data_IF_457209753885
#
_entry.id   IF_457209753885
#
_cell.length_a   1.000
_cell.length_b   1.000
_cell.length_c   1.000
_cell.angle_alpha   90.00
_cell.angle_beta   90.00
_cell.angle_gamma   90.00
#
_symmetry.space_group_name_H-M   'P 1'
#
loop_
_entity.id
_entity.type
_entity.pdbx_description
1 polymer ?
#
# COMPACT_ATOMS: atom_id res chain seq x y z
N UNK A 1 -14.47 -6.61 -10.75
CA UNK A 1 -13.25 -7.49 -10.78
C UNK A 1 -12.98 -7.18 -9.31
N UNK A 2 -13.61 -8.63 -8.42
CA UNK A 2 -12.69 -8.43 -7.10
C UNK A 2 -11.23 -8.50 -6.92
N UNK A 3 -10.95 -8.21 -6.21
CA UNK A 3 -9.14 -8.06 -5.80
C UNK A 3 -9.27 -8.95 -4.46
N UNK A 4 -8.40 -9.74 -4.29
CA UNK A 4 -8.42 -10.19 -3.07
C UNK A 4 -7.58 -9.56 -2.27
N UNK A 5 -7.84 -9.55 -0.83
CA UNK A 5 -7.21 -8.54 0.16
C UNK A 5 -6.23 -9.58 0.16
N UNK A 6 -4.85 -8.27 0.52
CA UNK A 6 -3.65 -8.60 0.81
C UNK A 6 -2.98 -9.26 -0.96
N UNK A 7 -3.20 -9.29 -1.75
CA UNK A 7 -2.47 -9.06 -2.55
C UNK A 7 -2.04 -7.62 -3.33
N UNK A 8 -0.66 -7.82 -4.05
CA UNK A 8 -0.02 -6.27 -4.76
C UNK A 8 -1.44 -5.75 -5.31
N UNK A 9 -1.76 -5.78 -5.75
CA UNK A 9 -3.27 -5.15 -6.28
C UNK A 9 -4.22 -4.52 -5.48
N UNK A 10 -4.38 -5.29 -4.70
CA UNK A 10 -5.53 -4.95 -3.84
C UNK A 10 -4.68 -3.71 -3.18
N UNK A 11 -3.76 -3.55 -2.67
CA UNK A 11 -2.49 -2.45 -2.00
C UNK A 11 -2.59 -1.10 -3.26
N UNK A 12 -2.04 -1.77 -4.23
CA UNK A 12 -2.10 -0.51 -5.07
C UNK A 12 -3.37 0.22 -5.61
N UNK A 13 -4.25 -0.42 -5.59
CA UNK A 13 -5.78 0.23 -5.38
C UNK A 13 -5.99 0.89 -4.51
N UNK A 14 -5.61 0.25 -2.93
CA UNK A 14 -5.77 1.45 -2.25
C UNK A 14 -4.88 2.65 -1.47
N UNK A 15 -4.02 3.04 -2.18
CA UNK A 15 -3.16 3.40 -2.62
C UNK A 15 -3.40 4.45 -3.38
N UNK A 16 -3.71 3.97 -4.58
CA UNK A 16 -3.78 4.68 -5.36
C UNK A 16 -5.51 5.63 -5.37
N UNK A 17 -6.66 4.80 -4.00
CA UNK A 17 -7.48 5.84 -3.75
C UNK A 17 -7.13 6.55 -2.85
N UNK A 18 -6.57 6.48 -2.11
CA UNK A 18 -5.56 7.67 -1.05
C UNK A 18 -5.20 8.68 -1.74
N UNK A 19 -4.69 8.15 -2.69
CA UNK A 19 -4.20 9.29 -3.65
C UNK A 19 -4.40 10.61 -4.49
N UNK A 20 -5.94 9.62 -5.02
CA UNK A 20 -6.81 10.49 -5.65
C UNK A 20 -7.08 11.93 -5.52
N UNK A 21 -7.32 11.63 -4.07
CA UNK A 21 -7.61 13.17 -2.99
C UNK A 21 -6.10 14.19 -3.04
N UNK A 22 -5.02 13.61 -3.22
CA UNK A 22 -3.60 14.35 -2.99
C UNK A 22 -3.42 15.46 -4.74
N UNK A 23 -3.75 16.52 -4.55
CA UNK A 23 -3.85 17.67 -5.47
C UNK A 23 -2.58 18.18 -5.87
N UNK A 24 -1.25 17.43 -5.52
CA UNK A 24 -0.16 17.88 -5.68
C UNK A 24 0.75 16.67 -5.93
N UNK A 25 0.92 16.51 -7.50
CA UNK A 25 2.54 15.25 -7.62
C UNK A 25 3.38 14.95 -6.93
N UNK A 26 4.03 16.69 -6.35
CA UNK A 26 5.60 16.76 -5.73
C UNK A 26 5.20 16.20 -4.97
N UNK A 27 4.04 15.69 -3.70
CA UNK A 27 3.92 15.34 -2.26
C UNK A 27 3.63 13.76 -3.03
N UNK A 28 3.48 13.04 -4.00
CA UNK A 28 3.01 11.47 -3.97
C UNK A 28 3.94 10.34 -3.38
N UNK A 29 4.99 10.74 -3.35
CA UNK A 29 6.01 10.24 -2.74
C UNK A 29 6.28 9.85 -1.39
N UNK A 30 6.00 11.34 -0.44
CA UNK A 30 5.25 11.10 1.02
C UNK A 30 4.60 10.71 1.42
N UNK A 31 3.26 10.86 0.68
CA UNK A 31 1.91 10.67 0.81
C UNK A 31 2.02 9.25 0.60
N UNK A 32 2.75 8.21 -0.25
CA UNK A 32 2.96 6.74 -0.39
C UNK A 32 3.36 6.53 1.06
N UNK A 33 4.74 7.13 1.39
CA UNK A 33 5.21 6.35 2.86
C UNK A 33 4.52 7.00 3.74
N UNK A 34 3.38 7.57 4.04
CA UNK A 34 2.72 7.79 4.78
C UNK A 34 1.40 6.73 5.13
N UNK A 35 1.04 6.65 4.16
CA UNK A 35 -0.21 5.13 3.43
C UNK A 35 0.47 4.11 4.18
N UNK A 36 1.44 4.04 3.19
CA UNK A 36 2.54 2.32 3.85
C UNK A 36 2.77 2.56 5.03
N UNK A 37 3.04 3.21 6.01
CA UNK A 37 3.38 3.11 7.33
C UNK A 37 2.17 3.15 8.02
N UNK A 38 0.83 3.54 7.84
CA UNK A 38 -0.20 3.54 8.13
C UNK A 38 -0.56 1.90 8.17
N UNK A 39 -0.78 1.41 6.96
CA UNK A 39 -1.05 -0.14 6.62
C UNK A 39 -0.59 -0.75 7.01
N UNK A 40 1.14 -0.49 7.31
CA UNK A 40 1.89 -1.37 7.97
C UNK A 40 1.51 -1.43 9.23
N UNK A 41 1.23 -0.45 9.90
CA UNK A 41 0.76 -0.68 11.14
C UNK A 41 -0.41 -1.31 11.79
N UNK A 42 -1.35 -1.42 10.71
CA UNK A 42 -2.75 -1.79 10.92
C UNK A 42 -2.69 -3.30 10.12
N UNK A 43 -1.80 -3.55 9.43
CA UNK A 43 -1.24 -5.08 9.70
C UNK A 43 -0.36 -6.18 10.89
N UNK A 44 -0.09 -4.85 11.33
CA UNK A 44 0.98 -5.47 12.49
C UNK A 44 -0.09 -5.80 13.79
N UNK A 45 -0.93 -4.78 14.05
CA UNK A 45 -1.47 -4.30 15.54
C UNK A 45 -2.85 -4.62 15.25
N UNK A 46 -3.84 -4.52 14.34
CA UNK A 46 -4.97 -5.00 13.90
C UNK A 46 -5.65 -5.86 13.43
N UNK A 47 -4.83 -6.65 12.31
CA UNK A 47 -5.03 -7.38 11.37
C UNK A 47 -4.65 -8.75 12.02
N UNK A 48 -5.58 -9.72 12.70
CA UNK A 48 -5.99 -11.14 13.14
C UNK A 48 -5.84 -12.00 11.86
N UNK A 49 -4.53 -12.39 11.82
CA UNK A 49 -4.22 -13.26 10.81
C UNK A 49 -3.18 -14.56 11.57
N UNK A 50 -3.26 -15.72 10.23
CA UNK A 50 -1.90 -16.37 10.91
C UNK A 50 0.01 -15.64 10.14
N UNK A 51 0.36 -15.83 10.77
CA UNK A 51 1.65 -14.76 10.77
C UNK A 51 2.26 -14.82 9.22
N UNK A 52 2.09 -16.12 8.89
CA UNK A 52 2.68 -16.45 7.26
C UNK A 52 1.76 -15.45 6.44
N UNK A 53 0.42 -15.31 6.38
CA UNK A 53 -0.42 -14.27 5.80
C UNK A 53 -0.11 -13.24 5.94
N UNK A 54 0.36 -12.50 7.03
CA UNK A 54 0.40 -10.89 7.51
C UNK A 54 2.56 -10.83 7.38
N UNK A 55 3.09 -11.99 7.12
CA UNK A 55 4.24 -11.32 6.19
C UNK A 55 4.05 -11.35 4.39
N UNK A 56 3.48 -12.60 4.29
CA UNK A 56 2.99 -11.63 2.74
C UNK A 56 2.47 -10.87 3.13
N UNK A 57 1.13 -10.19 3.57
CA UNK A 57 0.63 -8.88 3.18
C UNK A 57 1.72 -8.02 3.29
N UNK A 58 2.45 -7.79 4.23
CA UNK A 58 3.65 -7.15 4.11
C UNK A 58 4.91 -6.81 3.22
N UNK A 59 4.62 -7.78 2.80
CA UNK A 59 5.81 -7.86 1.82
C UNK A 59 5.19 -7.57 0.11
N UNK A 60 3.99 -7.94 -0.10
CA UNK A 60 3.10 -7.24 -0.97
C UNK A 60 2.82 -5.87 -1.21
N UNK A 61 2.58 -4.88 0.18
CA UNK A 61 2.62 -4.00 0.09
C UNK A 61 3.54 -2.80 0.09
N UNK A 62 4.80 -3.77 0.60
CA UNK A 62 6.03 -2.94 0.44
C UNK A 62 6.61 -2.98 -1.34
N UNK A 63 5.83 -3.95 -1.43
CA UNK A 63 6.08 -4.13 -3.79
C UNK A 63 4.76 -3.24 -4.22
N UNK A 64 4.08 -3.02 -4.08
CA UNK A 64 2.93 -2.10 -4.48
C UNK A 64 3.88 -0.76 -4.69
N UNK A 65 3.74 -0.47 -2.96
CA UNK A 65 4.91 0.95 -2.92
C UNK A 65 5.94 1.13 -3.81
N UNK A 66 6.57 0.35 -4.09
CA UNK A 66 7.68 -0.02 -4.84
C UNK A 66 7.81 0.41 -6.48
N UNK A 67 6.56 -0.48 -6.43
CA UNK A 67 5.95 -0.24 -8.09
C UNK A 67 5.35 1.30 -8.00
N UNK A 68 3.89 1.47 -7.38
CA UNK A 68 3.44 3.01 -7.51
C UNK A 68 4.97 3.74 -7.51
N UNK A 69 5.85 3.57 -6.45
CA UNK A 69 6.85 5.36 -6.20
C UNK A 69 7.51 5.50 -7.40
N UNK A 70 7.99 4.37 -8.41
CA UNK A 70 8.75 3.97 -9.54
C UNK A 70 7.95 4.34 -10.72
N UNK A 71 6.72 4.38 -10.71
CA UNK A 71 5.30 4.71 -11.85
C UNK A 71 5.54 6.45 -11.50
N UNK A 72 5.20 7.18 -10.81
CA UNK A 72 5.51 8.35 -10.54
C UNK A 72 6.48 9.02 -10.71
N UNK A 73 8.03 8.42 -10.48
CA UNK A 73 9.12 9.07 -10.69
C UNK A 73 9.25 8.86 -12.28
N UNK A 74 8.59 8.94 -13.32
CA UNK A 74 8.48 9.43 -14.93
C UNK A 74 7.91 10.93 -15.26
#
# INVERSE_FOLDING_TARGET
MTVLFGTIEYFEREIEFHLAEVEKRERLREEIQQIQMKLEEELRNDFICDERLRAECLQNLTDACSRLTEDYVV
#
